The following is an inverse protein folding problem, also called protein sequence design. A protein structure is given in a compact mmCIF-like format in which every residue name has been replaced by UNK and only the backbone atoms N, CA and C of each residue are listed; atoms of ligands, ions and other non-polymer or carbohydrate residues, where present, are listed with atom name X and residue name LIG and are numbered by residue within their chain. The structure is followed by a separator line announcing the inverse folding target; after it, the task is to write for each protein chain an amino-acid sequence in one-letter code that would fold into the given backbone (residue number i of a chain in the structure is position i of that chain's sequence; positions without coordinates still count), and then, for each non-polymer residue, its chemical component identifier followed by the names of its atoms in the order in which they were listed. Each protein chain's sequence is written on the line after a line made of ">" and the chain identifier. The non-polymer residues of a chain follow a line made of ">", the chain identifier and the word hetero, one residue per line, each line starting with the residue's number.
data_IF_926781028824
#
_entry.id   IF_926781028824
#
_cell.length_a   1.000
_cell.length_b   1.000
_cell.length_c   1.000
_cell.angle_alpha   90.00
_cell.angle_beta   90.00
_cell.angle_gamma   90.00
#
_symmetry.space_group_name_H-M   'P 1'
#
loop_
_entity.id
_entity.type
_entity.pdbx_description
1 polymer ?
#
# COMPACT_ATOMS: atom_id res chain seq x y z
N UNK A 1 -40.42 36.25 4.99
CA UNK A 1 -39.47 35.09 4.46
C UNK A 1 -38.78 34.96 3.68
N UNK A 2 -37.65 34.88 3.05
CA UNK A 2 -36.74 34.57 1.80
C UNK A 2 -38.12 34.02 0.93
N UNK A 3 -38.40 34.59 -0.23
CA UNK A 3 -38.63 34.05 -1.51
C UNK A 3 -38.46 32.85 -2.06
N UNK A 4 -39.12 31.99 -2.83
CA UNK A 4 -38.56 31.12 -3.16
C UNK A 4 -37.39 31.11 -4.46
N UNK A 5 -37.57 32.30 -5.08
CA UNK A 5 -36.47 33.04 -5.89
C UNK A 5 -35.02 33.29 -4.99
N UNK A 6 -35.02 33.81 -3.93
CA UNK A 6 -33.98 34.16 -3.17
C UNK A 6 -33.35 32.74 -2.61
N UNK A 7 -34.36 31.67 -2.08
CA UNK A 7 -33.61 30.49 -1.70
C UNK A 7 -32.71 29.91 -3.11
N UNK A 8 -33.34 30.16 -4.19
CA UNK A 8 -33.08 29.26 -5.25
C UNK A 8 -31.54 30.24 -5.84
N UNK A 9 -31.34 31.32 -5.65
CA UNK A 9 -30.53 32.56 -6.34
C UNK A 9 -29.24 32.26 -5.33
N UNK A 10 -30.00 32.08 -3.48
CA UNK A 10 -28.57 32.06 -2.62
C UNK A 10 -28.06 30.38 -2.72
N UNK A 11 -28.68 29.28 -2.91
CA UNK A 11 -28.63 27.91 -3.53
C UNK A 11 -27.17 28.23 -4.63
N UNK A 12 -27.54 28.86 -5.87
CA UNK A 12 -27.05 28.82 -6.69
C UNK A 12 -25.58 29.55 -6.44
N UNK A 13 -25.79 30.58 -5.59
CA UNK A 13 -24.37 31.15 -5.30
C UNK A 13 -23.58 30.39 -4.48
N UNK A 14 -23.92 29.70 -3.16
CA UNK A 14 -23.25 28.63 -2.46
C UNK A 14 -22.82 27.42 -3.15
N UNK A 15 -23.25 27.11 -4.48
CA UNK A 15 -22.73 26.33 -5.24
C UNK A 15 -21.45 27.08 -6.01
N UNK A 16 -20.99 27.98 -6.83
CA UNK A 16 -20.62 28.70 -7.29
C UNK A 16 -19.73 29.03 -6.65
N UNK A 17 -19.60 29.61 -5.73
CA UNK A 17 -18.68 29.80 -4.36
C UNK A 17 -17.76 28.53 -3.82
N UNK A 18 -18.84 27.37 -3.85
CA UNK A 18 -17.97 25.82 -3.60
C UNK A 18 -16.85 25.60 -4.74
N UNK A 19 -17.09 26.08 -5.95
CA UNK A 19 -16.63 25.73 -7.71
C UNK A 19 -15.49 26.38 -7.30
N UNK A 20 -15.30 27.77 -6.79
CA UNK A 20 -14.52 28.34 -6.94
C UNK A 20 -13.63 28.04 -5.86
N UNK A 21 -13.62 27.58 -4.78
CA UNK A 21 -12.48 27.20 -3.79
C UNK A 21 -12.39 25.88 -3.99
N UNK A 22 -12.89 24.96 -4.96
CA UNK A 22 -12.66 23.56 -5.06
C UNK A 22 -11.32 23.59 -6.66
N UNK A 23 -11.78 25.01 -7.39
CA UNK A 23 -11.07 25.13 -8.11
C UNK A 23 -9.59 25.77 -7.85
N UNK A 24 -9.68 26.83 -6.76
CA UNK A 24 -8.10 26.92 -5.83
C UNK A 24 -7.51 26.31 -5.09
N UNK A 25 -8.03 25.42 -4.58
CA UNK A 25 -7.30 24.08 -3.96
C UNK A 25 -6.78 23.08 -4.64
N UNK A 26 -7.44 22.82 -5.71
CA UNK A 26 -7.24 21.79 -6.59
C UNK A 26 -6.01 22.17 -7.56
N UNK A 27 -5.80 23.02 -7.82
CA UNK A 27 -4.67 23.78 -8.45
C UNK A 27 -3.20 24.32 -7.75
N UNK A 28 -3.98 24.29 -5.83
CA UNK A 28 -2.54 24.17 -5.43
C UNK A 28 -1.61 23.07 -5.47
N UNK A 29 -0.77 23.46 -5.15
CA UNK A 29 0.98 22.56 -5.05
C UNK A 29 0.50 21.47 -4.23
N UNK A 30 -0.08 21.86 -2.67
CA UNK A 30 -0.46 21.32 -1.93
C UNK A 30 -1.52 20.07 -2.30
N UNK A 31 -2.54 20.18 -2.87
CA UNK A 31 -3.86 19.22 -3.58
C UNK A 31 -2.80 18.39 -4.67
N UNK A 32 -1.48 18.65 -5.30
CA UNK A 32 -0.95 18.11 -5.81
C UNK A 32 -0.20 17.41 -5.48
N UNK A 33 0.40 17.23 -4.50
CA UNK A 33 1.18 16.59 -3.10
C UNK A 33 0.42 15.53 -3.13
N UNK A 34 -1.16 16.29 -2.74
CA UNK A 34 -1.58 15.38 -1.72
C UNK A 34 -2.26 13.81 -2.80
N UNK A 35 -2.65 14.54 -4.31
CA UNK A 35 -2.37 13.56 -4.82
C UNK A 35 -1.62 12.48 -5.77
N UNK A 36 -0.36 13.15 -5.49
CA UNK A 36 0.72 12.21 -5.57
C UNK A 36 0.89 10.88 -4.26
N UNK A 37 0.99 11.95 -3.32
CA UNK A 37 0.91 10.52 -2.11
C UNK A 37 -0.04 9.65 -2.37
N UNK A 38 -1.40 9.94 -2.82
CA UNK A 38 -2.63 9.35 -2.81
C UNK A 38 -1.88 7.55 -4.17
N UNK A 39 -1.85 8.38 -5.03
CA UNK A 39 -0.99 7.28 -5.66
C UNK A 39 -0.12 6.46 -5.32
N UNK A 40 1.04 6.89 -4.63
CA UNK A 40 1.90 6.13 -3.90
C UNK A 40 2.14 5.39 -2.92
N UNK A 41 0.82 5.47 -1.90
CA UNK A 41 0.25 5.37 -0.92
C UNK A 41 -0.99 4.34 -1.40
N UNK A 42 -1.23 4.34 -2.63
CA UNK A 42 -2.80 3.71 -2.77
C UNK A 42 -2.84 1.92 -2.52
N UNK A 43 -2.44 1.10 -2.05
CA UNK A 43 -2.27 -0.29 -1.07
C UNK A 43 -2.66 0.26 0.62
N UNK A 44 -2.53 1.21 1.18
CA UNK A 44 -3.04 1.43 2.15
C UNK A 44 -4.22 2.13 2.00
N UNK A 45 -5.03 1.93 3.29
CA UNK A 45 -6.66 2.82 3.94
C UNK A 45 -6.63 4.09 3.67
N UNK A 46 -7.50 4.75 3.15
CA UNK A 46 -7.03 6.20 3.21
C UNK A 46 -6.90 6.90 4.43
N UNK A 47 -7.20 6.74 5.78
CA UNK A 47 -6.99 6.88 7.09
C UNK A 47 -5.60 6.80 6.83
N UNK A 48 -4.82 5.88 6.42
CA UNK A 48 -3.49 5.82 6.82
C UNK A 48 -2.75 6.38 5.97
N UNK A 49 -3.64 6.89 4.38
CA UNK A 49 -2.59 7.58 3.70
C UNK A 49 -2.62 9.37 4.29
N UNK A 50 -3.76 9.79 4.17
CA UNK A 50 -3.83 10.74 5.19
C UNK A 50 -2.94 11.42 6.28
N UNK A 51 -2.63 10.41 7.68
CA UNK A 51 -1.92 10.29 8.31
C UNK A 51 -0.65 10.40 8.08
N UNK A 52 -0.20 9.60 7.37
CA UNK A 52 1.01 9.64 6.56
C UNK A 52 1.41 11.30 5.70
N UNK A 53 0.33 11.61 5.42
CA UNK A 53 0.75 12.91 4.40
C UNK A 53 0.46 14.00 5.43
N UNK A 54 -0.06 14.13 6.36
CA UNK A 54 0.06 14.93 7.46
C UNK A 54 1.03 15.20 8.11
N UNK A 55 1.79 13.85 8.79
CA UNK A 55 3.18 13.32 9.24
C UNK A 55 4.19 13.80 7.99
N UNK A 56 4.34 13.73 7.12
CA UNK A 56 5.41 13.48 6.36
C UNK A 56 5.01 13.38 4.40
N UNK A 57 4.47 15.03 3.88
CA UNK A 57 4.03 15.09 3.07
C UNK A 57 4.73 14.61 1.90
N UNK A 58 6.50 14.08 2.34
CA UNK A 58 7.47 13.74 0.81
C UNK A 58 7.32 12.35 0.73
N UNK A 59 6.95 11.66 1.94
CA UNK A 59 6.90 10.48 2.54
C UNK A 59 6.45 9.76 0.58
N UNK A 60 7.74 8.69 0.45
CA UNK A 60 7.71 7.97 -1.05
C UNK A 60 7.20 6.14 -0.38
N UNK A 61 7.84 5.62 0.07
CA UNK A 61 7.58 4.38 0.35
C UNK A 61 7.90 4.52 2.14
N UNK A 62 7.48 3.56 2.65
CA UNK A 62 6.97 3.33 4.49
C UNK A 62 6.90 2.08 4.65
N UNK A 63 7.84 1.83 5.58
CA UNK A 63 7.73 0.56 6.09
C UNK A 63 8.17 0.59 7.56
N UNK A 64 7.81 -0.88 8.41
CA UNK A 64 8.16 -0.90 9.55
C UNK A 64 9.78 -1.35 9.80
N UNK A 65 10.13 -0.97 10.83
CA UNK A 65 11.26 -0.83 11.39
C UNK A 65 12.53 -2.09 10.94
N UNK A 66 11.55 -3.38 11.08
CA UNK A 66 12.15 -4.87 11.33
C UNK A 66 11.92 -4.85 10.19
N UNK A 67 11.09 -4.54 9.00
CA UNK A 67 10.71 -4.82 7.82
C UNK A 67 11.66 -4.33 6.52
N UNK A 68 12.05 -2.62 7.30
CA UNK A 68 13.44 -2.01 6.36
C UNK A 68 14.74 -3.37 6.42
N UNK A 69 14.92 -3.90 7.62
CA UNK A 69 16.75 -4.82 8.00
C UNK A 69 16.16 -5.90 7.26
N UNK A 70 14.63 -6.43 7.17
CA UNK A 70 14.46 -8.12 6.96
C UNK A 70 14.67 -8.59 5.28
N UNK A 71 13.44 -7.65 4.67
CA UNK A 71 12.98 -7.58 3.87
C UNK A 71 13.16 -6.91 2.61
N UNK A 72 13.99 -5.70 3.40
CA UNK A 72 14.34 -4.28 1.88
C UNK A 72 15.96 -4.01 2.26
N UNK A 73 16.70 -5.05 3.10
CA UNK A 73 18.03 -5.09 3.64
C UNK A 73 18.37 -3.23 3.29
N UNK A 74 17.99 -2.58 4.90
CA UNK A 74 18.39 -1.26 4.91
C UNK A 74 18.22 -1.67 6.02
N UNK A 75 18.68 -0.22 6.62
CA UNK A 75 18.97 0.17 8.05
C UNK A 75 18.30 1.27 8.57
N UNK A 76 17.29 1.96 9.23
CA UNK A 76 16.71 2.85 9.61
C UNK A 76 17.97 3.57 10.00
N UNK A 77 18.07 5.20 9.71
CA UNK A 77 19.03 5.67 10.67
C UNK A 77 18.35 5.76 12.12
N UNK A 78 19.47 6.01 13.00
CA UNK A 78 19.55 5.82 14.75
C UNK A 78 19.13 7.91 14.36
N UNK A 79 18.15 8.13 15.52
CA UNK A 79 16.90 9.25 15.50
C UNK A 79 16.24 9.48 14.78
N UNK A 80 16.02 8.73 13.32
CA UNK A 80 14.70 8.62 13.07
C UNK A 80 13.44 9.02 13.24
N UNK A 81 13.03 10.09 12.74
CA UNK A 81 11.51 10.41 13.49
C UNK A 81 10.67 9.23 12.69
N UNK A 82 9.61 8.56 13.68
CA UNK A 82 8.65 7.62 13.07
C UNK A 82 7.44 8.54 12.62
N UNK A 83 6.84 7.81 11.22
CA UNK A 83 5.19 8.27 11.18
C UNK A 83 4.57 7.18 11.83
N UNK A 84 3.14 7.70 11.95
CA UNK A 84 2.10 7.03 12.87
C UNK A 84 1.34 6.77 12.13
N UNK A 85 1.22 5.07 11.39
CA UNK A 85 0.02 5.06 10.77
C UNK A 85 -1.05 3.60 12.01
N UNK A 86 -2.27 3.73 11.76
CA UNK A 86 -3.31 2.94 12.43
C UNK A 86 -2.94 1.59 12.11
N UNK A 87 -3.16 0.32 12.65
CA UNK A 87 -3.69 -0.58 12.49
C UNK A 87 -4.36 -1.74 13.65
N UNK A 88 -5.28 -2.25 12.74
CA UNK A 88 -5.89 -3.27 13.85
C UNK A 88 -5.31 -4.16 14.65
N UNK A 89 -6.29 -4.37 15.92
CA UNK A 89 -5.88 -5.18 16.64
C UNK A 89 -6.62 -6.66 16.25
N UNK A 90 -6.24 -7.82 15.58
CA UNK A 90 -7.17 -8.82 15.24
C UNK A 90 -7.19 -9.63 16.41
N UNK A 91 -8.35 -10.22 17.15
CA UNK A 91 -8.23 -11.06 18.16
C UNK A 91 -9.43 -12.17 17.45
N UNK A 92 -8.89 -13.39 17.87
CA UNK A 92 -9.73 -14.66 17.69
C UNK A 92 -10.76 -14.13 18.55
N UNK A 93 -12.24 -14.70 17.90
CA UNK A 93 -13.57 -14.94 18.25
C UNK A 93 -13.42 -16.31 19.52
N UNK A 94 -14.41 -15.91 20.43
CA UNK A 94 -14.73 -17.12 20.50
C UNK A 94 -15.98 -17.88 20.27
N UNK A 95 -16.60 -18.85 20.46
CA UNK A 95 -17.88 -19.60 20.03
C UNK A 95 -18.92 -18.41 21.22
N UNK A 96 -19.04 -17.78 22.30
CA UNK A 96 -19.81 -17.33 22.59
C UNK A 96 -19.93 -15.65 22.10
N UNK A 97 -18.79 -15.36 21.82
CA UNK A 97 -18.90 -13.90 20.51
C UNK A 97 -19.20 -14.01 19.43
N UNK A 98 -18.66 -15.00 18.73
CA UNK A 98 -19.17 -15.30 17.40
C UNK A 98 -20.72 -15.34 17.65
N UNK A 99 -21.78 -16.47 18.74
CA UNK A 99 -23.40 -16.09 18.55
C UNK A 99 -23.44 -14.85 18.85
N UNK A 100 -22.83 -14.35 19.88
CA UNK A 100 -23.29 -12.84 20.30
C UNK A 100 -22.87 -11.70 19.50
N UNK A 101 -22.17 -11.96 18.20
CA UNK A 101 -21.92 -10.84 16.89
C UNK A 101 -22.82 -11.25 16.12
N UNK A 102 -23.38 -12.41 16.01
CA UNK A 102 -24.40 -13.20 14.52
C UNK A 102 -23.05 -13.19 13.55
N UNK A 103 -21.85 -13.97 13.41
CA UNK A 103 -20.81 -14.21 12.52
C UNK A 103 -20.32 -15.37 12.83
N UNK A 104 -20.26 -15.73 11.66
CA UNK A 104 -19.01 -17.16 11.35
C UNK A 104 -17.61 -16.72 11.61
N UNK A 105 -17.46 -15.44 11.54
CA UNK A 105 -16.18 -15.00 11.28
C UNK A 105 -15.13 -15.89 12.68
N UNK A 106 -13.95 -16.57 11.99
CA UNK A 106 -12.95 -16.96 13.44
C UNK A 106 -12.47 -15.82 13.81
N UNK A 107 -12.09 -14.34 13.25
CA UNK A 107 -11.29 -13.34 13.70
C UNK A 107 -12.44 -11.64 13.52
N UNK A 108 -11.76 -10.91 14.60
CA UNK A 108 -12.44 -9.60 14.39
C UNK A 108 -11.40 -8.72 14.81
N UNK A 109 -11.62 -7.60 14.57
CA UNK A 109 -10.90 -6.59 14.57
C UNK A 109 -11.75 -5.87 15.83
N UNK A 110 -10.97 -5.91 17.07
CA UNK A 110 -11.14 -5.07 18.63
C UNK A 110 -10.35 -3.83 18.57
N UNK A 111 -10.09 -3.32 18.03
CA UNK A 111 -9.29 -2.10 17.96
C UNK A 111 -8.45 -2.07 16.91
N UNK A 112 -8.27 -0.32 17.31
CA UNK A 112 -6.99 0.45 16.50
C UNK A 112 -5.09 0.22 17.65
N UNK A 113 -4.43 0.31 16.71
CA UNK A 113 -2.97 0.91 17.78
C UNK A 113 -2.25 1.50 16.77
N UNK A 114 -1.59 2.55 16.93
CA UNK A 114 -0.66 3.76 16.35
C UNK A 114 0.61 2.72 16.03
N UNK A 115 1.49 2.13 15.14
CA UNK A 115 2.24 1.56 14.46
C UNK A 115 3.33 2.70 14.44
N UNK A 116 4.85 2.48 14.51
CA UNK A 116 5.92 3.30 13.67
C UNK A 116 6.14 2.88 12.32
N UNK A 117 6.19 3.63 11.79
CA UNK A 117 6.78 3.06 10.41
C UNK A 117 8.12 4.29 9.95
N UNK A 118 8.74 4.19 9.05
CA UNK A 118 9.84 5.01 8.74
C UNK A 118 10.11 5.15 6.82
N UNK A 119 9.67 6.56 6.73
CA UNK A 119 10.03 6.37 4.99
C UNK A 119 12.01 6.19 4.61
N UNK A 120 11.68 5.57 3.40
CA UNK A 120 12.72 5.19 2.60
C UNK A 120 14.19 6.12 2.62
N UNK A 121 14.11 7.65 2.56
CA UNK A 121 14.89 8.17 2.93
C UNK A 121 15.47 8.62 4.52
N UNK A 122 14.92 7.91 5.63
CA UNK A 122 15.16 7.51 6.61
C UNK A 122 16.20 6.55 7.09
N UNK A 123 16.42 5.49 5.85
CA UNK A 123 16.89 4.21 5.62
C UNK A 123 17.68 4.67 4.57
N UNK A 124 19.30 3.55 5.61
CA UNK A 124 20.30 3.56 4.72
C UNK A 124 20.94 2.04 4.22
N UNK A 125 21.56 2.33 3.33
CA UNK A 125 21.88 0.62 2.50
C UNK A 125 21.11 0.91 1.16
N UNK A 126 22.60 -0.33 0.49
CA UNK A 126 21.50 -0.11 -0.72
C UNK A 126 20.00 -1.13 -0.90
N UNK A 127 19.26 -0.75 -2.36
CA UNK A 127 18.18 -1.85 -2.44
C UNK A 127 19.17 -2.99 -2.90
N UNK A 128 18.58 -4.19 -2.48
CA UNK A 128 18.50 -5.49 -2.82
C UNK A 128 18.32 -5.28 -4.48
N UNK A 129 19.00 -5.37 -5.39
CA UNK A 129 19.05 -5.23 -6.96
C UNK A 129 18.48 -6.53 -7.43
N UNK A 130 19.22 -7.67 -6.82
CA UNK A 130 18.43 -9.33 -7.18
C UNK A 130 16.97 -9.40 -6.72
N UNK A 131 17.00 -8.56 -5.61
CA UNK A 131 15.35 -9.09 -5.29
C UNK A 131 14.37 -8.06 -6.11
N UNK A 132 15.07 -6.60 -6.42
CA UNK A 132 14.15 -5.71 -7.50
C UNK A 132 14.26 -7.04 -8.71
N UNK A 133 14.57 -7.25 -9.37
CA UNK A 133 15.41 -8.64 -10.67
C UNK A 133 14.59 -9.58 -10.36
N UNK A 134 14.63 -9.97 -9.38
CA UNK A 134 13.49 -11.33 -9.07
C UNK A 134 11.89 -10.97 -9.56
N UNK A 135 11.40 -9.72 -8.60
CA UNK A 135 10.40 -8.98 -8.89
C UNK A 135 9.91 -9.27 -10.03
N UNK A 136 10.63 -8.24 -10.87
CA UNK A 136 10.65 -7.92 -12.15
C UNK A 136 10.71 -9.20 -13.11
N UNK A 137 11.39 -10.18 -13.23
CA UNK A 137 11.46 -11.12 -14.03
C UNK A 137 10.44 -12.08 -13.09
N UNK A 138 9.44 -12.25 -12.41
CA UNK A 138 8.00 -12.58 -11.42
C UNK A 138 7.25 -12.45 -12.73
N UNK A 139 7.03 -11.36 -12.26
CA UNK A 139 6.02 -10.42 -12.68
C UNK A 139 5.88 -9.93 -14.54
N UNK A 140 7.20 -10.31 -15.50
CA UNK A 140 7.10 -10.73 -16.49
C UNK A 140 6.96 -11.93 -17.02
N UNK A 141 7.27 -12.53 -16.09
CA UNK A 141 6.39 -14.28 -16.91
C UNK A 141 5.21 -14.58 -16.34
N UNK A 142 4.60 -14.08 -15.38
CA UNK A 142 3.31 -13.43 -14.95
C UNK A 142 2.29 -12.68 -16.80
N UNK A 143 2.73 -11.51 -16.83
CA UNK A 143 2.29 -11.08 -18.28
C UNK A 143 2.39 -12.39 -19.36
N UNK A 144 4.17 -12.73 -19.52
CA UNK A 144 3.69 -13.81 -20.71
C UNK A 144 2.98 -14.80 -20.42
N UNK A 145 3.58 -15.11 -19.59
CA UNK A 145 2.43 -16.69 -19.25
C UNK A 145 1.33 -16.92 -18.95
N UNK A 146 0.77 -15.90 -18.32
CA UNK A 146 -0.41 -15.99 -17.79
C UNK A 146 -1.56 -14.56 -17.80
N UNK A 147 -1.29 -13.57 -19.21
CA UNK A 147 -2.34 -13.07 -19.59
C UNK A 147 -3.36 -13.60 -20.81
N UNK A 148 -4.45 -12.83 -20.56
CA UNK A 148 -5.50 -13.62 -21.00
C UNK A 148 -5.42 -14.18 -22.24
N UNK A 149 -4.57 -13.80 -23.23
CA UNK A 149 -4.25 -14.52 -23.95
C UNK A 149 -3.22 -15.74 -24.46
N UNK A 150 -2.67 -16.46 -23.13
CA UNK A 150 -1.81 -17.58 -23.07
C UNK A 150 -2.45 -18.64 -22.73
N UNK A 151 -1.86 -19.55 -23.85
CA UNK A 151 -1.86 -20.98 -23.38
C UNK A 151 -2.07 -21.20 -21.96
N UNK A 152 -1.68 -20.83 -21.25
CA UNK A 152 -1.55 -21.20 -19.72
C UNK A 152 -2.74 -20.53 -18.59
N UNK A 153 -3.19 -19.75 -19.36
CA UNK A 153 -4.22 -19.16 -18.35
C UNK A 153 -5.19 -19.80 -17.64
N UNK A 154 -5.33 -20.92 -17.65
CA UNK A 154 -6.57 -21.46 -16.93
C UNK A 154 -6.01 -22.52 -16.00
N UNK A 155 -4.59 -22.22 -15.78
CA UNK A 155 -4.09 -23.10 -14.39
C UNK A 155 -4.06 -22.88 -12.84
N UNK A 156 -4.23 -23.45 -12.08
CA UNK A 156 -4.67 -23.19 -10.56
C UNK A 156 -3.51 -22.19 -10.58
N UNK A 157 -4.10 -21.15 -9.50
CA UNK A 157 -3.41 -19.95 -9.42
C UNK A 157 -1.52 -20.52 -8.45
N UNK A 158 -1.77 -21.59 -8.15
CA UNK A 158 -0.54 -22.45 -6.62
C UNK A 158 0.34 -22.38 -7.94
N UNK A 159 -0.19 -23.51 -9.61
CA UNK A 159 1.03 -23.85 -10.68
C UNK A 159 1.15 -22.06 -11.47
N UNK A 160 0.48 -20.98 -11.61
CA UNK A 160 1.14 -20.09 -12.08
C UNK A 160 2.01 -19.59 -11.06
N UNK A 161 1.98 -19.84 -9.87
CA UNK A 161 3.10 -18.67 -9.28
C UNK A 161 4.46 -19.76 -9.17
N UNK A 162 4.03 -21.20 -9.06
CA UNK A 162 5.21 -21.74 -8.97
C UNK A 162 5.99 -21.64 -10.30
N UNK A 163 5.45 -21.49 -11.35
CA UNK A 163 5.80 -20.86 -13.10
C UNK A 163 6.47 -20.13 -12.78
N UNK A 164 5.60 -19.01 -12.51
CA UNK A 164 6.41 -17.83 -12.57
C UNK A 164 7.66 -17.46 -11.72
N UNK A 165 7.40 -17.96 -10.45
CA UNK A 165 8.73 -18.02 -9.60
C UNK A 165 10.00 -19.06 -10.16
N UNK A 166 9.87 -20.00 -11.33
CA UNK A 166 10.86 -21.15 -11.88
C UNK A 166 11.18 -20.08 -12.68
N UNK A 167 10.79 -19.73 -13.88
CA UNK A 167 11.22 -18.48 -14.76
C UNK A 167 12.18 -17.81 -14.44
N UNK A 168 11.82 -16.76 -13.36
CA UNK A 168 12.19 -15.76 -12.57
C UNK A 168 13.53 -16.45 -12.21
N UNK A 169 13.77 -17.52 -11.68
CA UNK A 169 14.41 -18.02 -10.94
C UNK A 169 15.67 -18.68 -12.14
N UNK A 170 15.28 -19.37 -13.41
CA UNK A 170 16.65 -19.55 -14.26
C UNK A 170 16.50 -17.82 -15.03
N UNK A 171 15.85 -17.22 -15.56
CA UNK A 171 16.62 -15.40 -15.92
C UNK A 171 17.66 -15.40 -14.66
N UNK A 172 17.35 -14.94 -13.44
CA UNK A 172 18.54 -14.65 -12.69
C UNK A 172 19.80 -15.37 -12.52
N UNK A 173 19.83 -16.61 -12.79
CA UNK A 173 21.07 -17.34 -12.78
C UNK A 173 21.43 -17.47 -14.34
N UNK A 174 21.11 -16.95 -15.20
CA UNK A 174 21.62 -16.76 -16.75
C UNK A 174 22.15 -15.19 -16.98
N UNK A 175 21.44 -14.15 -15.58
CA UNK A 175 21.74 -12.91 -16.11
C UNK A 175 23.41 -12.52 -14.97
N UNK A 176 23.86 -13.25 -14.97
CA UNK A 176 25.09 -12.52 -13.71
C UNK A 176 25.24 -12.46 -12.49
N UNK A 177 23.82 -12.05 -11.77
CA UNK A 177 23.89 -11.74 -10.26
C UNK A 177 23.44 -12.86 -9.56
N UNK A 178 24.07 -12.99 -9.27
CA UNK A 178 24.58 -14.23 -8.18
C UNK A 178 23.86 -13.37 -6.95
N UNK A 179 22.26 -13.77 -6.75
CA UNK A 179 21.32 -13.29 -5.57
C UNK A 179 21.41 -14.88 -4.60
N UNK A 180 21.30 -15.27 -3.36
CA UNK A 180 20.99 -15.62 -1.93
C UNK A 180 19.27 -15.89 -2.13
N UNK A 181 18.82 -16.84 -2.90
CA UNK A 181 17.51 -17.17 -2.85
C UNK A 181 17.23 -17.97 -1.18
N UNK A 182 16.73 -16.88 -0.19
CA UNK A 182 15.30 -17.31 0.67
C UNK A 182 14.02 -17.48 0.11
N UNK A 183 13.57 -18.41 0.57
CA UNK A 183 12.00 -18.66 0.13
C UNK A 183 11.26 -17.18 0.42
N UNK A 184 10.09 -16.89 -0.60
CA UNK A 184 9.38 -15.94 -0.04
C UNK A 184 8.57 -15.99 1.94
N UNK A 185 9.28 -14.52 2.22
CA UNK A 185 8.08 -14.50 3.26
C UNK A 185 6.63 -13.77 2.32
N UNK A 186 5.82 -15.04 3.21
CA UNK A 186 4.75 -14.30 1.92
C UNK A 186 4.59 -12.79 2.47
N UNK A 187 4.17 -12.52 0.96
CA UNK A 187 3.73 -10.90 0.88
C UNK A 187 3.20 -10.66 1.85
N UNK A 188 4.11 -8.74 2.70
CA UNK A 188 3.77 -8.18 3.90
C UNK A 188 2.02 -8.46 3.54
N UNK A 189 1.35 -8.66 4.58
CA UNK A 189 0.25 -8.32 4.60
C UNK A 189 0.18 -6.74 4.96
N UNK A 190 0.61 -6.10 4.08
CA UNK A 190 0.76 -4.84 4.31
C UNK A 190 -1.02 -4.00 4.91
N UNK A 191 -0.44 -3.15 5.73
CA UNK A 191 -1.63 -3.22 7.32
C UNK A 191 -2.75 -2.03 6.67
#
# INVERSE_FOLDING_TARGET
>A
MPSKADVKAWKAQLVAQAEQQILKLTDSDRFKQYLNTLAKFHHYSARNIDLIYVQNPQATQVAGFKQWQTALNRTVKRGAKAIRIAAPIIKKLTPAEQKRLDTTDERAIVGYRYLPVFDVSQASGEPDNALKLKTLYHEYAHSQLHALKSAFKDRPRAYQETQAEAVAYVAMQNTAVKGTFTVFPKSPTFV
#
